data_IF_991327035296
#
_entry.id   IF_991327035296
#
_cell.length_a   1.000
_cell.length_b   1.000
_cell.length_c   1.000
_cell.angle_alpha   90.00
_cell.angle_beta   90.00
_cell.angle_gamma   90.00
#
_symmetry.space_group_name_H-M   'P 1'
#
loop_
_entity.id
_entity.type
_entity.pdbx_description
1 polymer ?
#
# COMPACT_ATOMS: atom_id res chain seq x y z
N UNK A 1 13.70 6.26 -11.03
CA UNK A 1 12.45 5.40 -10.64
C UNK A 1 12.03 5.33 -12.42
N UNK A 2 10.99 4.55 -12.65
CA UNK A 2 10.56 4.06 -14.48
C UNK A 2 9.80 4.63 -14.47
N UNK A 3 9.44 5.82 -15.60
CA UNK A 3 8.56 6.59 -16.29
C UNK A 3 7.47 6.19 -16.66
N UNK A 4 7.65 4.37 -17.52
CA UNK A 4 6.84 3.91 -17.94
C UNK A 4 5.77 3.24 -17.20
N UNK A 5 4.22 3.41 -17.62
CA UNK A 5 3.43 2.76 -16.91
C UNK A 5 3.00 1.23 -17.22
N UNK A 6 3.42 1.50 -18.57
CA UNK A 6 2.79 -0.41 -19.56
C UNK A 6 3.34 -1.35 -18.61
N UNK A 7 4.95 -0.67 -17.64
CA UNK A 7 5.03 -2.09 -17.17
C UNK A 7 3.96 -2.82 -15.77
N UNK A 8 4.08 -1.69 -15.30
CA UNK A 8 2.85 -1.70 -14.44
C UNK A 8 1.13 -2.27 -15.05
N UNK A 9 0.91 -2.13 -16.00
CA UNK A 9 0.00 -2.29 -16.61
C UNK A 9 -0.13 -3.76 -17.27
N UNK A 10 0.67 -4.20 -17.64
CA UNK A 10 1.38 -5.34 -17.70
C UNK A 10 1.19 -6.46 -16.43
N UNK A 11 1.87 -6.16 -15.62
CA UNK A 11 1.69 -6.76 -14.27
C UNK A 11 0.54 -6.80 -13.94
N UNK A 12 -0.35 -6.02 -13.60
CA UNK A 12 -1.82 -5.88 -13.06
C UNK A 12 -2.31 -7.06 -13.90
N UNK A 13 -2.34 -6.70 -15.24
CA UNK A 13 -2.93 -8.12 -16.21
C UNK A 13 -2.75 -9.51 -16.13
N UNK A 14 -1.14 -9.69 -15.99
CA UNK A 14 -0.32 -11.18 -15.37
C UNK A 14 -1.02 -11.30 -14.09
N UNK A 15 -1.25 -10.54 -13.34
CA UNK A 15 -1.62 -10.81 -11.81
C UNK A 15 -3.36 -11.12 -12.11
N UNK A 16 -4.21 -10.47 -12.61
CA UNK A 16 -5.38 -10.26 -12.10
C UNK A 16 -5.97 -9.71 -11.36
N UNK A 17 -5.02 -8.30 -10.95
CA UNK A 17 -5.82 -8.00 -9.79
C UNK A 17 -6.67 -7.02 -10.34
N UNK A 18 -8.12 -7.52 -9.29
CA UNK A 18 -8.96 -6.78 -9.33
C UNK A 18 -9.37 -5.52 -8.52
N UNK A 19 -8.92 -5.02 -7.66
CA UNK A 19 -8.41 -3.80 -6.38
C UNK A 19 -8.29 -2.77 -7.67
N UNK A 20 -8.23 -1.59 -7.40
CA UNK A 20 -7.72 0.00 -8.49
C UNK A 20 -6.54 -0.24 -7.70
N UNK A 21 -5.93 0.17 -9.03
CA UNK A 21 -4.61 0.24 -8.69
C UNK A 21 -4.40 1.77 -9.61
N UNK A 22 -3.48 2.38 -8.24
CA UNK A 22 -3.21 4.21 -9.05
C UNK A 22 -1.53 4.14 -8.98
N UNK A 23 -0.99 4.50 -9.98
CA UNK A 23 0.40 4.75 -9.96
C UNK A 23 0.84 6.38 -9.42
N UNK A 24 1.53 6.85 -8.54
CA UNK A 24 2.26 7.87 -7.47
C UNK A 24 2.85 8.77 -8.86
N UNK A 25 2.12 9.55 -9.29
CA UNK A 25 3.12 10.55 -10.54
C UNK A 25 3.93 12.09 -9.47
N UNK A 26 4.78 11.37 -8.99
CA UNK A 26 5.42 12.60 -8.25
C UNK A 26 6.80 12.73 -8.77
N UNK A 27 7.20 14.16 -8.80
CA UNK A 27 9.05 14.22 -8.80
C UNK A 27 9.44 13.68 -7.77
N UNK A 28 9.00 14.40 -6.14
CA UNK A 28 9.73 13.43 -5.19
C UNK A 28 8.60 12.66 -4.36
N UNK A 29 9.16 11.48 -4.67
CA UNK A 29 8.27 10.36 -3.74
C UNK A 29 8.38 10.06 -2.03
N UNK A 30 9.81 10.61 -2.05
CA UNK A 30 9.79 10.46 -0.43
C UNK A 30 8.95 11.44 0.42
N UNK A 31 8.44 12.59 -0.26
CA UNK A 31 7.70 13.73 -0.31
C UNK A 31 6.41 12.97 0.50
N UNK A 32 6.12 11.80 0.12
CA UNK A 32 4.41 10.99 0.14
C UNK A 32 4.58 10.34 1.70
N UNK A 33 6.28 9.85 2.00
CA UNK A 33 6.05 8.66 3.15
C UNK A 33 5.44 9.49 4.43
N UNK A 34 5.93 10.06 4.46
CA UNK A 34 5.24 10.83 5.84
C UNK A 34 3.63 11.77 6.26
N UNK A 35 3.39 11.61 4.58
CA UNK A 35 1.87 12.48 4.29
C UNK A 35 1.13 11.16 4.45
N UNK A 36 1.73 10.11 4.32
CA UNK A 36 0.78 8.53 4.11
C UNK A 36 0.79 8.08 5.46
N UNK A 37 2.15 7.73 6.22
CA UNK A 37 2.25 7.45 7.74
C UNK A 37 3.68 7.77 8.07
N UNK A 38 3.63 8.76 9.01
CA UNK A 38 5.05 9.08 10.27
C UNK A 38 6.24 8.18 10.11
N UNK A 39 5.55 6.89 10.76
CA UNK A 39 6.44 5.96 10.95
C UNK A 39 6.63 5.14 9.93
N UNK A 40 6.24 5.61 8.38
CA UNK A 40 7.27 4.69 7.63
C UNK A 40 8.28 5.21 6.72
N UNK A 41 8.79 3.73 7.29
CA UNK A 41 11.16 4.34 7.32
C UNK A 41 10.62 4.22 5.26
N UNK A 42 9.92 4.42 4.55
CA UNK A 42 10.24 4.34 3.23
C UNK A 42 10.37 2.75 2.54
N UNK A 43 10.22 1.81 3.64
CA UNK A 43 10.83 0.14 3.27
C UNK A 43 9.17 -0.30 2.61
N UNK A 44 9.47 -0.83 1.69
CA UNK A 44 8.74 -1.46 0.32
C UNK A 44 8.61 -2.93 0.35
N UNK A 45 7.76 -3.78 0.49
CA UNK A 45 6.38 -3.46 0.57
C UNK A 45 5.81 -3.42 2.17
N UNK A 46 4.88 -2.08 1.70
CA UNK A 46 3.92 -1.64 3.21
C UNK A 46 2.16 -1.65 3.06
N UNK A 47 1.61 -1.61 4.39
CA UNK A 47 0.21 -1.94 3.63
C UNK A 47 -0.32 -1.17 5.05
N UNK A 48 -1.41 -0.10 4.87
CA UNK A 48 -1.93 0.88 5.68
C UNK A 48 -3.52 0.23 5.59
N UNK A 49 -3.94 0.07 6.98
CA UNK A 49 -5.38 -0.61 7.04
C UNK A 49 -6.42 0.93 7.78
N UNK A 50 -7.10 1.08 7.11
CA UNK A 50 -7.92 2.24 7.51
C UNK A 50 -9.63 1.74 7.57
N UNK A 51 -10.12 1.78 9.02
CA UNK A 51 -11.67 1.97 8.95
C UNK A 51 -12.24 2.98 9.32
N UNK A 52 -12.88 3.55 8.25
CA UNK A 52 -13.24 5.23 8.29
C UNK A 52 -14.54 5.31 9.06
N UNK A 53 -15.27 4.12 10.07
CA UNK A 53 -15.83 4.31 10.66
C UNK A 53 -16.04 4.47 12.01
N UNK A 54 -15.11 4.29 12.53
CA UNK A 54 -14.23 3.97 13.52
C UNK A 54 -12.89 4.63 13.91
N UNK A 55 -12.32 5.40 12.54
CA UNK A 55 -11.18 6.29 12.50
C UNK A 55 -9.78 5.03 12.59
N UNK A 56 -10.03 4.01 13.21
CA UNK A 56 -8.78 3.08 13.39
C UNK A 56 -7.90 3.29 12.11
N UNK A 57 -6.42 3.01 12.11
CA UNK A 57 -5.91 2.88 11.61
C UNK A 57 -4.50 1.54 11.81
N UNK A 58 -4.49 0.97 10.95
CA UNK A 58 -2.82 0.06 11.14
C UNK A 58 -2.18 -0.20 10.20
N UNK A 59 -1.09 0.48 10.62
CA UNK A 59 0.25 0.76 9.53
C UNK A 59 1.42 -0.65 10.12
N UNK A 60 2.00 -1.26 8.72
CA UNK A 60 2.61 -2.34 8.80
C UNK A 60 4.06 -2.03 7.44
N UNK A 61 4.86 -2.41 7.81
CA UNK A 61 6.07 -2.43 6.41
C UNK A 61 7.05 -3.76 6.32
N UNK A 62 6.32 -4.61 6.14
CA UNK A 62 6.58 -6.07 5.84
C UNK A 62 5.81 -6.83 5.06
N UNK A 63 6.71 -8.06 4.60
CA UNK A 63 6.06 -9.13 3.68
C UNK A 63 4.95 -9.74 4.29
N UNK A 64 3.88 -9.34 4.07
CA UNK A 64 2.66 -10.69 4.66
C UNK A 64 2.41 -12.14 3.86
N UNK A 65 2.10 -13.07 4.94
CA UNK A 65 1.86 -14.22 4.76
C UNK A 65 0.57 -14.46 4.89
N UNK A 66 -0.01 -15.64 4.27
CA UNK A 66 -1.31 -16.31 4.46
C UNK A 66 -2.22 -15.77 5.93
N UNK A 67 -2.95 -15.34 5.87
CA UNK A 67 -3.83 -14.74 7.66
C UNK A 67 -3.00 -14.13 8.09
N UNK A 68 -2.45 -13.28 7.29
CA UNK A 68 -1.80 -11.95 8.39
C UNK A 68 -2.92 -10.88 8.35
N UNK A 69 -3.02 -10.87 7.54
CA UNK A 69 -4.20 -9.53 6.32
C UNK A 69 -5.04 -9.39 7.55
N UNK A 70 -6.26 -10.41 7.82
CA UNK A 70 -7.15 -11.03 8.15
C UNK A 70 -6.86 -10.33 9.44
N UNK A 71 -5.68 -11.02 10.48
CA UNK A 71 -5.81 -10.71 11.49
C UNK A 71 -5.35 -9.08 12.02
N UNK A 72 -4.69 -8.66 10.71
CA UNK A 72 -4.50 -6.86 10.86
C UNK A 72 -5.75 -5.67 10.57
N UNK A 73 -6.59 -6.68 9.54
CA UNK A 73 -8.14 -6.50 9.58
C UNK A 73 -9.09 -6.61 10.91
N UNK A 74 -8.82 -7.60 12.19
CA UNK A 74 -9.64 -7.82 12.85
C UNK A 74 -8.86 -6.85 13.73
N UNK A 75 -8.08 -6.51 14.19
CA UNK A 75 -7.61 -5.51 15.11
C UNK A 75 -7.91 -4.09 14.69
N UNK A 76 -8.50 -3.42 13.27
CA UNK A 76 -9.12 -2.18 13.02
C UNK A 76 -10.56 -2.21 13.11
N UNK A 77 -11.52 -3.39 12.93
CA UNK A 77 -12.50 -3.50 13.19
C UNK A 77 -13.40 -3.06 14.50
#
# INVERSE_FOLDING_TARGET
LDPNPQKVYKFVDRKHIQSQVVILNEKNPNEWIDQIEKEWSGALPATLIINSKNGKRKFVEKELHEGDLEKLVTEVL
#
